data_IF_679985385845
#
_entry.id   IF_679985385845
#
_cell.length_a   1.000
_cell.length_b   1.000
_cell.length_c   1.000
_cell.angle_alpha   90.00
_cell.angle_beta   90.00
_cell.angle_gamma   90.00
#
_symmetry.space_group_name_H-M   'P 1'
#
loop_
_entity.id
_entity.type
_entity.pdbx_description
1 polymer ?
#
# COMPACT_ATOMS: atom_id res chain seq x y z
N UNK A 1 5.79 -14.05 -5.34
CA UNK A 1 4.16 -13.80 -5.61
C UNK A 1 3.73 -12.60 -5.53
N UNK A 2 3.68 -11.58 -6.83
CA UNK A 2 3.20 -9.83 -6.47
C UNK A 2 2.06 -10.43 -5.89
N UNK A 3 1.87 -9.29 -5.28
CA UNK A 3 0.56 -8.66 -4.58
C UNK A 3 0.00 -7.52 -4.94
N UNK A 4 -0.79 -7.65 -6.00
CA UNK A 4 -1.81 -6.43 -6.60
C UNK A 4 -2.92 -5.98 -5.70
N UNK A 5 -2.86 -4.51 -5.64
CA UNK A 5 -4.44 -3.91 -5.33
C UNK A 5 -5.23 -3.76 -6.42
N UNK A 6 -6.09 -4.17 -6.53
CA UNK A 6 -7.29 -3.69 -7.53
C UNK A 6 -7.94 -2.76 -7.38
N UNK A 7 -7.81 -1.27 -7.46
CA UNK A 7 -8.06 0.05 -7.10
C UNK A 7 -9.84 0.15 -8.01
N UNK A 8 -11.00 0.47 -6.93
CA UNK A 8 -12.16 0.98 -7.88
C UNK A 8 -12.09 2.26 -8.40
N UNK A 9 -12.39 2.06 -9.55
CA UNK A 9 -12.78 3.54 -10.02
C UNK A 9 -13.50 4.23 -9.11
N UNK A 10 -13.21 5.42 -9.08
CA UNK A 10 -13.89 6.88 -9.01
C UNK A 10 -13.54 8.24 -9.25
N UNK A 11 -14.72 8.45 -9.29
CA UNK A 11 -14.81 9.98 -10.39
C UNK A 11 -15.01 11.54 -8.84
N UNK A 12 -13.86 11.51 -8.47
CA UNK A 12 -14.05 13.47 -7.57
C UNK A 12 -12.93 14.00 -8.21
N UNK A 13 -13.68 15.46 -8.12
CA UNK A 13 -12.78 16.61 -8.98
C UNK A 13 -11.60 16.99 -7.99
N UNK A 14 -11.06 16.50 -7.14
CA UNK A 14 -10.07 16.27 -6.45
C UNK A 14 -9.42 14.86 -5.93
N UNK A 15 -7.84 14.70 -5.98
CA UNK A 15 -7.34 13.81 -5.92
C UNK A 15 -7.03 13.14 -3.85
N UNK A 16 -7.92 13.20 -3.65
CA UNK A 16 -8.77 12.99 -2.30
C UNK A 16 -8.03 11.38 -2.06
N UNK A 17 -7.80 10.25 -3.28
CA UNK A 17 -7.57 9.47 -3.01
C UNK A 17 -5.86 9.38 -2.81
N UNK A 18 -5.11 10.30 -2.73
CA UNK A 18 -3.50 10.03 -2.63
C UNK A 18 -3.22 9.70 -1.13
N UNK A 19 -3.62 9.90 -0.55
CA UNK A 19 -3.15 9.43 0.99
C UNK A 19 -3.07 8.18 1.39
N UNK A 20 -4.45 7.49 0.75
CA UNK A 20 -4.27 5.81 0.91
C UNK A 20 -3.81 5.32 -0.44
N UNK A 21 -3.71 5.65 -1.45
CA UNK A 21 -2.69 5.56 -2.66
C UNK A 21 -1.34 5.33 -1.87
N UNK A 22 -0.80 6.15 -1.56
CA UNK A 22 0.82 6.49 -0.87
C UNK A 22 -0.05 5.07 -0.11
N UNK A 23 -0.32 5.29 1.09
CA UNK A 23 -0.33 3.86 1.83
C UNK A 23 -0.61 2.75 0.96
N UNK A 24 -0.99 2.46 -0.18
CA UNK A 24 -1.25 1.14 -0.64
C UNK A 24 0.31 0.88 -1.49
N UNK A 25 0.75 1.77 -1.60
CA UNK A 25 1.95 1.75 -2.47
C UNK A 25 2.83 1.04 -1.44
N UNK A 26 3.27 1.42 -0.09
CA UNK A 26 3.74 0.77 1.23
C UNK A 26 3.27 -0.54 1.11
N UNK A 27 2.18 -1.28 0.83
CA UNK A 27 2.04 -2.88 0.78
C UNK A 27 1.61 -3.60 -0.66
N UNK A 28 1.39 -2.82 -1.74
CA UNK A 28 1.26 -3.69 -2.51
C UNK A 28 2.48 -3.35 -3.80
N UNK A 29 2.55 -4.53 -4.14
CA UNK A 29 4.08 -4.52 -5.62
C UNK A 29 3.53 -3.60 -6.51
N UNK A 30 1.84 -3.79 -6.81
CA UNK A 30 1.18 -2.80 -8.23
C UNK A 30 -0.34 -2.95 -7.26
N UNK A 31 -0.52 -1.05 -7.96
CA UNK A 31 -1.90 -0.95 -7.85
C UNK A 31 -2.62 -0.91 -9.31
N UNK A 32 -3.51 -1.92 -9.47
CA UNK A 32 -4.31 -2.10 -11.12
C UNK A 32 -5.41 -1.10 -10.72
N UNK A 33 -5.43 -0.50 -12.22
CA UNK A 33 -6.46 0.46 -12.41
C UNK A 33 -7.31 0.24 -13.61
N UNK A 34 -8.77 0.43 -13.56
CA UNK A 34 -8.89 -0.23 -14.86
C UNK A 34 -9.26 0.94 -16.27
N UNK A 35 -8.73 1.24 -17.03
CA UNK A 35 -7.94 1.68 -18.51
C UNK A 35 -9.45 3.16 -18.49
N UNK A 36 -10.52 2.66 -17.95
CA UNK A 36 -11.50 3.25 -18.09
C UNK A 36 -11.73 4.48 -17.32
N UNK A 37 -10.93 4.48 -16.17
CA UNK A 37 -10.56 5.67 -15.55
C UNK A 37 -9.54 6.63 -16.29
N UNK A 38 -8.87 6.39 -17.30
CA UNK A 38 -7.95 7.18 -17.78
C UNK A 38 -8.80 8.21 -18.93
N UNK A 39 -10.00 7.41 -19.35
CA UNK A 39 -10.10 8.14 -20.36
C UNK A 39 -11.23 9.07 -19.69
N UNK A 40 -11.70 9.52 -18.64
CA UNK A 40 -12.35 10.79 -18.16
C UNK A 40 -10.69 12.00 -17.58
N UNK A 41 -9.93 11.80 -17.38
CA UNK A 41 -9.05 12.34 -17.10
C UNK A 41 -8.26 12.85 -18.93
N UNK A 42 -8.24 11.92 -19.72
CA UNK A 42 -7.89 11.99 -21.26
C UNK A 42 -8.46 13.35 -21.53
N UNK A 43 -9.65 14.22 -20.67
CA UNK A 43 -9.83 15.65 -21.65
C UNK A 43 -9.15 16.62 -20.95
N UNK A 44 -8.36 16.34 -20.39
CA UNK A 44 -7.41 17.95 -19.68
C UNK A 44 -6.80 18.23 -20.37
N UNK A 45 -6.06 17.64 -21.84
CA UNK A 45 -5.61 17.95 -23.01
C UNK A 45 -5.92 19.14 -23.62
N UNK A 46 -7.86 19.41 -23.47
CA UNK A 46 -9.04 20.20 -23.95
C UNK A 46 -9.51 21.67 -22.97
N UNK A 47 -8.45 21.80 -21.76
CA UNK A 47 -8.79 22.20 -20.36
C UNK A 47 -7.80 23.95 -21.00
N UNK A 48 -8.44 24.69 -20.07
CA UNK A 48 -7.11 25.53 -19.42
C UNK A 48 -6.56 25.35 -17.95
N UNK A 49 -5.21 25.51 -17.98
CA UNK A 49 -4.76 25.20 -16.66
C UNK A 49 -4.83 26.82 -16.02
N UNK A 50 -5.91 26.63 -15.26
CA UNK A 50 -6.48 27.76 -13.81
C UNK A 50 -6.71 27.18 -12.37
N UNK A 51 -7.23 27.37 -11.53
CA UNK A 51 -7.19 27.46 -10.27
C UNK A 51 -8.23 26.33 -10.00
N UNK A 52 -9.43 26.40 -10.91
CA UNK A 52 -10.56 25.10 -10.92
C UNK A 52 -9.82 23.72 -11.35
N UNK A 53 -9.21 23.77 -12.50
CA UNK A 53 -8.56 22.62 -13.30
C UNK A 53 -7.19 22.24 -12.65
N UNK A 54 -6.41 23.32 -11.61
CA UNK A 54 -5.17 22.47 -10.86
C UNK A 54 -5.06 21.53 -10.61
N UNK A 55 -6.26 20.71 -10.01
CA UNK A 55 -6.02 19.41 -9.30
C UNK A 55 -6.25 18.46 -10.22
N UNK A 56 -6.74 18.44 -11.35
CA UNK A 56 -7.04 17.79 -12.25
C UNK A 56 -5.61 17.28 -12.86
N UNK A 57 -5.25 18.45 -13.63
CA UNK A 57 -3.57 18.65 -14.15
C UNK A 57 -2.70 17.59 -13.44
N UNK A 58 -2.45 17.97 -11.91
CA UNK A 58 -1.76 17.34 -10.76
C UNK A 58 -1.84 16.25 -10.74
N UNK A 59 -3.26 15.92 -10.51
CA UNK A 59 -3.74 14.19 -10.56
C UNK A 59 -3.18 13.31 -11.96
N UNK A 60 -3.73 13.78 -13.06
CA UNK A 60 -2.61 13.57 -14.40
C UNK A 60 -1.46 13.19 -14.37
N UNK A 61 -0.79 14.18 -14.09
CA UNK A 61 0.81 13.97 -13.72
C UNK A 61 1.36 12.84 -12.57
N UNK A 62 0.76 12.86 -11.54
CA UNK A 62 1.23 11.90 -10.65
C UNK A 62 0.56 10.54 -10.98
N UNK A 63 -0.60 10.16 -11.83
CA UNK A 63 -0.88 8.65 -12.36
C UNK A 63 0.01 8.62 -13.54
N UNK A 64 0.66 9.57 -14.45
CA UNK A 64 1.72 9.12 -15.23
C UNK A 64 2.97 8.83 -14.54
N UNK A 65 2.99 10.01 -13.89
CA UNK A 65 4.84 9.28 -13.17
C UNK A 65 4.51 7.80 -12.21
N UNK A 66 3.40 7.50 -11.71
CA UNK A 66 3.32 6.27 -11.10
C UNK A 66 3.20 5.41 -12.39
N UNK A 67 2.73 5.30 -13.45
CA UNK A 67 2.99 3.99 -14.30
C UNK A 67 4.22 3.98 -14.26
N UNK A 68 4.87 5.18 -15.42
CA UNK A 68 6.25 4.86 -15.07
C UNK A 68 7.35 4.43 -14.70
N UNK A 69 6.97 4.61 -13.31
CA UNK A 69 7.83 3.68 -12.07
C UNK A 69 6.77 2.74 -11.68
N UNK A 70 6.26 2.30 -12.28
CA UNK A 70 5.84 0.95 -12.06
C UNK A 70 4.89 0.71 -10.87
N UNK A 71 4.18 1.86 -10.19
CA UNK A 71 3.37 1.73 -9.17
C UNK A 71 2.27 1.08 -9.45
N UNK A 72 1.81 1.89 -10.85
CA UNK A 72 0.91 1.75 -11.08
C UNK A 72 0.59 0.86 -12.81
N UNK A 73 -0.45 -0.12 -12.45
CA UNK A 73 -0.33 -0.54 -14.05
C UNK A 73 -2.30 -0.98 -14.41
N UNK A 74 -2.32 -0.51 -15.75
CA UNK A 74 -3.42 -0.64 -16.03
C UNK A 74 -3.99 -1.76 -16.46
N UNK A 75 -5.60 -2.24 -16.55
CA UNK A 75 -6.13 -3.29 -17.40
C UNK A 75 -7.37 -3.24 -18.04
N UNK A 76 -7.30 -3.69 -19.52
CA UNK A 76 -8.30 -3.02 -19.89
C UNK A 76 -9.81 -3.48 -19.36
N UNK A 77 -11.44 -3.25 -20.14
CA UNK A 77 -12.42 -3.59 -19.67
C UNK A 77 -12.69 -5.00 -19.85
N UNK A 78 -13.12 -5.90 -19.28
CA UNK A 78 -14.12 -7.25 -19.76
C UNK A 78 -14.75 -7.72 -19.42
N UNK A 79 -15.72 -8.02 -20.56
CA UNK A 79 -17.14 -8.18 -20.78
C UNK A 79 -17.03 -10.02 -20.33
N UNK A 80 -16.07 -10.55 -20.26
CA UNK A 80 -16.15 -12.32 -19.78
C UNK A 80 -15.72 -12.14 -18.38
N UNK A 81 -15.98 -11.34 -17.70
CA UNK A 81 -15.55 -11.39 -16.23
C UNK A 81 -17.09 -11.35 -15.36
N UNK A 82 -18.00 -11.14 -16.65
CA UNK A 82 -19.46 -11.82 -16.21
C UNK A 82 -19.56 -13.38 -16.87
N UNK A 83 -18.79 -13.64 -17.24
CA UNK A 83 -19.14 -14.70 -17.81
C UNK A 83 -18.32 -15.83 -17.34
N UNK A 84 -18.83 -17.02 -16.89
CA UNK A 84 -18.37 -18.52 -16.11
C UNK A 84 -19.62 -19.12 -15.23
N UNK A 85 -19.17 -20.39 -14.59
CA UNK A 85 -19.86 -21.00 -13.82
C UNK A 85 -19.30 -21.26 -12.56
N UNK A 86 -18.30 -20.31 -12.39
CA UNK A 86 -17.94 -19.90 -11.23
C UNK A 86 -19.29 -19.68 -10.24
N UNK A 87 -19.51 -20.32 -9.25
CA UNK A 87 -20.60 -19.52 -8.19
C UNK A 87 -20.42 -18.49 -7.59
N UNK A 88 -19.32 -18.15 -7.05
CA UNK A 88 -19.12 -16.94 -6.90
C UNK A 88 -19.45 -16.13 -7.92
N UNK A 89 -18.50 -16.01 -9.28
CA UNK A 89 -18.99 -14.69 -10.03
C UNK A 89 -20.83 -14.58 -10.32
N UNK A 90 -21.14 -15.75 -10.56
CA UNK A 90 -22.79 -15.96 -10.42
C UNK A 90 -23.48 -15.17 -9.40
N UNK A 91 -22.76 -15.70 -8.41
CA UNK A 91 -23.71 -14.45 -7.66
C UNK A 91 -23.44 -13.16 -7.65
N UNK A 92 -22.11 -12.64 -7.42
CA UNK A 92 -21.56 -11.53 -7.41
C UNK A 92 -22.02 -10.66 -8.75
N UNK A 93 -22.38 -11.61 -10.13
CA UNK A 93 -22.74 -11.03 -11.00
C UNK A 93 -24.73 -10.55 -11.23
N UNK A 94 -25.48 -11.25 -10.57
CA UNK A 94 -26.89 -11.75 -10.09
C UNK A 94 -26.83 -10.35 -9.06
N UNK A 95 -26.03 -10.41 -8.13
CA UNK A 95 -26.01 -9.02 -6.79
C UNK A 95 -25.95 -7.47 -7.76
N UNK A 96 -24.80 -7.55 -8.52
CA UNK A 96 -24.90 -6.40 -9.56
C UNK A 96 -26.44 -5.95 -9.79
N UNK A 97 -26.57 -7.20 -10.85
CA UNK A 97 -27.87 -6.99 -11.93
C UNK A 97 -28.89 -6.04 -10.58
N UNK A 98 -29.07 -6.40 -9.89
CA UNK A 98 -30.28 -6.45 -9.07
C UNK A 98 -30.17 -5.21 -8.59
N UNK A 99 -28.62 -4.77 -8.32
CA UNK A 99 -28.67 -3.32 -7.94
C UNK A 99 -28.98 -2.41 -9.12
N UNK A 100 -28.52 -2.24 -10.57
CA UNK A 100 -28.60 -1.88 -11.76
C UNK A 100 -29.94 -1.76 -11.94
N UNK A 101 -31.30 -3.08 -11.65
CA UNK A 101 -32.63 -3.11 -11.55
C UNK A 101 -33.43 -2.17 -10.51
N UNK A 102 -32.73 -2.33 -9.54
CA UNK A 102 -33.58 -1.03 -8.35
C UNK A 102 -33.36 0.14 -8.70
N UNK A 103 -32.48 0.82 -9.66
CA UNK A 103 -32.19 2.19 -9.86
C UNK A 103 -33.57 2.81 -11.10
N UNK A 104 -33.44 1.76 -12.10
CA UNK A 104 -34.31 1.58 -13.21
C UNK A 104 -36.02 2.35 -12.47
N UNK A 105 -36.09 1.00 -11.31
CA UNK A 105 -37.62 1.33 -10.86
C UNK A 105 -37.81 2.38 -9.90
N UNK A 106 -36.40 3.14 -8.97
CA UNK A 106 -36.88 4.32 -8.38
C UNK A 106 -36.69 5.22 -8.97
N UNK A 107 -37.68 5.91 -10.13
CA UNK A 107 -38.13 6.83 -10.51
C UNK A 107 -38.72 8.35 -9.96
N UNK A 108 -39.37 7.89 -8.50
CA UNK A 108 -39.86 8.88 -8.08
C UNK A 108 -38.99 9.88 -7.01
N UNK A 109 -38.13 11.00 -7.58
CA UNK A 109 -37.61 11.72 -7.03
C UNK A 109 -38.85 12.80 -6.79
N UNK A 110 -38.71 13.52 -5.48
CA UNK A 110 -39.29 14.67 -5.01
C UNK A 110 -38.75 16.08 -5.60
N UNK A 111 -39.96 16.65 -6.54
CA UNK A 111 -39.53 17.72 -7.15
C UNK A 111 -38.49 18.69 -6.59
N UNK A 112 -38.95 18.85 -4.64
CA UNK A 112 -38.60 19.65 -3.92
C UNK A 112 -38.38 18.56 -2.38
N UNK A 113 -37.14 18.07 -2.29
CA UNK A 113 -36.73 17.55 -1.51
C UNK A 113 -36.50 18.67 -0.14
N UNK A 114 -36.69 18.25 0.92
CA UNK A 114 -36.79 19.00 2.12
C UNK A 114 -34.82 18.34 2.41
N UNK A 115 -34.38 19.35 3.63
CA UNK A 115 -32.39 18.65 3.82
C UNK A 115 -32.82 17.79 4.16
N UNK A 116 -33.60 16.96 5.01
CA UNK A 116 -34.14 15.61 5.32
C UNK A 116 -33.75 14.62 4.08
N UNK A 117 -34.86 15.01 3.18
CA UNK A 117 -34.89 13.71 2.31
C UNK A 117 -33.60 14.15 1.52
N UNK A 118 -32.97 15.28 1.09
CA UNK A 118 -31.74 15.33 0.35
C UNK A 118 -30.77 14.64 0.81
N UNK A 119 -30.35 14.87 2.01
CA UNK A 119 -29.62 13.77 3.06
C UNK A 119 -29.36 11.87 2.88
N UNK A 120 -30.73 11.70 2.90
CA UNK A 120 -31.31 10.42 2.63
C UNK A 120 -31.06 10.00 1.08
N UNK A 121 -31.13 10.79 0.05
CA UNK A 121 -31.30 10.93 -1.20
C UNK A 121 -29.42 10.20 -1.04
N UNK A 122 -28.84 11.44 -1.11
CA UNK A 122 -27.55 11.53 -1.29
C UNK A 122 -26.76 10.27 -0.56
N UNK A 123 -26.89 9.55 0.47
CA UNK A 123 -26.75 8.91 1.18
C UNK A 123 -26.96 7.51 0.55
N UNK A 124 -28.34 7.30 0.17
CA UNK A 124 -28.94 6.17 -0.50
C UNK A 124 -27.85 5.79 -1.90
N UNK A 125 -27.77 6.82 -2.97
CA UNK A 125 -26.86 7.29 -3.97
C UNK A 125 -25.29 6.83 -3.39
N UNK A 126 -25.00 7.39 -2.77
CA UNK A 126 -23.08 7.05 -2.53
C UNK A 126 -23.22 5.82 -1.94
N UNK A 127 -23.92 4.87 -1.15
CA UNK A 127 -23.96 3.64 -1.00
C UNK A 127 -24.41 2.72 -2.20
N UNK A 128 -25.36 3.00 -3.12
CA UNK A 128 -25.51 2.14 -4.39
C UNK A 128 -24.10 2.47 -5.33
N UNK A 129 -23.87 4.02 -5.31
CA UNK A 129 -22.41 3.79 -6.55
C UNK A 129 -21.26 2.75 -5.68
N UNK A 130 -20.82 2.78 -4.62
CA UNK A 130 -20.01 2.59 -3.53
C UNK A 130 -19.88 0.80 -3.78
N UNK A 131 -21.48 0.27 -3.64
CA UNK A 131 -22.17 -0.58 -3.81
C UNK A 131 -21.26 -1.79 -4.85
N UNK A 132 -21.29 -0.96 -6.03
CA UNK A 132 -21.92 -1.23 -7.55
C UNK A 132 -20.39 -1.16 -8.20
N UNK A 133 -19.70 -0.56 -7.49
CA UNK A 133 -17.82 -0.70 -7.83
C UNK A 133 -17.13 -1.65 -7.03
N UNK A 134 -17.74 -1.97 -6.15
CA UNK A 134 -16.96 -2.85 -5.19
C UNK A 134 -17.11 -4.70 -5.28
N UNK A 135 -19.32 -4.86 -5.73
CA UNK A 135 -18.93 -5.64 -6.99
C UNK A 135 -17.97 -5.99 -8.25
N UNK A 136 -17.94 -4.80 -8.67
CA UNK A 136 -17.33 -4.81 -10.04
C UNK A 136 -16.20 -5.37 -9.49
N UNK A 137 -15.06 -4.35 -8.73
CA UNK A 137 -13.65 -4.86 -8.78
C UNK A 137 -13.38 -6.10 -8.14
N UNK A 138 -15.03 -6.90 -7.41
CA UNK A 138 -14.35 -7.81 -7.04
C UNK A 138 -14.60 -9.28 -8.38
N UNK A 139 -15.25 -8.76 -9.36
CA UNK A 139 -15.63 -9.29 -10.48
C UNK A 139 -13.84 -9.34 -11.19
N UNK A 140 -13.76 -8.27 -11.48
CA UNK A 140 -12.63 -7.78 -12.31
C UNK A 140 -10.85 -8.70 -11.39
N UNK A 141 -11.29 -7.91 -10.28
CA UNK A 141 -10.26 -9.54 -9.75
C UNK A 141 -10.21 -10.63 -10.02
N UNK A 142 -11.44 -11.39 -9.51
CA UNK A 142 -11.48 -12.78 -9.88
C UNK A 142 -10.91 -13.19 -11.06
N UNK A 143 -11.41 -12.47 -12.50
CA UNK A 143 -11.01 -12.58 -13.52
C UNK A 143 -8.77 -12.10 -13.85
N UNK A 144 -9.02 -10.94 -13.48
CA UNK A 144 -7.12 -10.74 -13.45
C UNK A 144 -6.12 -12.25 -12.90
N UNK A 145 -6.96 -12.67 -11.36
CA UNK A 145 -5.97 -14.24 -11.12
C UNK A 145 -6.02 -15.44 -12.26
N UNK A 146 -7.80 -15.23 -13.02
CA UNK A 146 -7.53 -16.03 -14.49
C UNK A 146 -6.59 -15.93 -15.04
N UNK A 147 -6.25 -14.98 -15.72
CA UNK A 147 -5.10 -14.29 -16.27
C UNK A 147 -3.91 -14.42 -16.25
N UNK A 148 -3.62 -14.51 -14.98
CA UNK A 148 -2.18 -14.35 -14.03
C UNK A 148 -2.49 -15.54 -12.86
N UNK A 149 -2.07 -16.35 -13.04
CA UNK A 149 -1.83 -17.53 -11.67
C UNK A 149 -0.91 -17.68 -10.61
N UNK A 150 0.42 -16.35 -11.17
CA UNK A 150 1.33 -16.04 -10.58
C UNK A 150 1.33 -15.00 -9.65
N UNK A 151 0.34 -14.19 -9.83
CA UNK A 151 0.09 -13.17 -8.56
C UNK A 151 -1.26 -13.35 -7.92
N UNK A 152 -1.23 -12.16 -6.91
CA UNK A 152 -2.13 -12.21 -6.09
C UNK A 152 -2.99 -11.03 -6.34
N UNK A 153 -3.86 -10.92 -6.23
CA UNK A 153 -4.91 -9.92 -6.80
C UNK A 153 -5.94 -9.23 -5.53
N UNK A 154 -6.14 -8.24 -5.31
CA UNK A 154 -7.15 -8.18 -4.21
C UNK A 154 -7.64 -6.95 -4.62
N UNK A 155 -9.42 -6.84 -3.92
CA UNK A 155 -9.67 -5.97 -4.48
C UNK A 155 -10.21 -4.93 -2.74
N UNK A 156 -9.70 -3.57 -3.57
CA UNK A 156 -9.83 -2.13 -2.30
C UNK A 156 -11.60 -2.32 -2.81
N UNK A 157 -11.95 -2.38 -1.62
CA UNK A 157 -13.83 -2.12 -0.91
C UNK A 157 -13.93 -1.03 -0.56
N UNK A 158 -14.77 -0.58 -0.58
CA UNK A 158 -15.57 0.78 0.25
C UNK A 158 -16.49 0.57 1.21
N UNK A 159 -17.41 -0.41 1.14
CA UNK A 159 -18.91 -0.56 2.14
C UNK A 159 -18.37 -1.81 2.79
N UNK A 160 -18.94 -1.51 4.30
CA UNK A 160 -19.03 -2.55 5.23
C UNK A 160 -19.80 -4.06 4.68
N UNK A 161 -20.32 -3.91 3.86
CA UNK A 161 -21.17 -4.64 3.59
C UNK A 161 -20.47 -5.91 2.41
N UNK A 162 -19.18 -5.77 2.04
CA UNK A 162 -18.51 -5.85 1.10
C UNK A 162 -16.96 -6.55 1.52
N UNK A 163 -16.88 -5.39 2.84
CA UNK A 163 -15.67 -5.65 3.10
C UNK A 163 -15.41 -7.34 4.12
N UNK A 164 -17.01 -7.70 4.49
CA UNK A 164 -16.88 -9.22 4.96
C UNK A 164 -16.17 -10.33 4.76
N UNK A 165 -14.65 -10.62 4.35
CA UNK A 165 -14.15 -11.66 4.19
C UNK A 165 -14.03 -12.60 5.00
N UNK A 166 -14.54 -13.80 4.50
CA UNK A 166 -14.52 -14.60 5.36
C UNK A 166 -13.11 -15.98 5.28
N UNK A 167 -12.43 -15.44 4.60
CA UNK A 167 -10.89 -15.88 3.91
C UNK A 167 -9.98 -15.45 5.14
N UNK A 168 -9.78 -16.38 6.10
CA UNK A 168 -9.11 -15.79 6.67
C UNK A 168 -7.15 -15.18 6.58
N UNK A 169 -7.27 -15.26 5.23
CA UNK A 169 -5.50 -14.68 4.27
C UNK A 169 -5.65 -13.28 4.44
N UNK A 170 -7.21 -13.23 3.71
CA UNK A 170 -7.80 -11.81 3.47
C UNK A 170 -7.61 -10.94 5.34
N UNK A 171 -8.29 -11.38 6.16
CA UNK A 171 -8.53 -11.43 7.45
C UNK A 171 -7.11 -11.05 8.21
N UNK A 172 -5.73 -11.56 7.68
CA UNK A 172 -4.80 -11.63 8.29
C UNK A 172 -4.31 -10.04 7.78
N UNK A 173 -4.56 -9.94 6.60
CA UNK A 173 -3.58 -8.70 5.53
C UNK A 173 -4.38 -7.73 6.16
N UNK A 174 -5.87 -7.08 6.18
CA UNK A 174 -6.52 -6.59 6.73
C UNK A 174 -5.61 -5.59 8.13
N UNK A 175 -5.29 -6.73 9.23
CA UNK A 175 -5.34 -6.38 10.04
C UNK A 175 -3.55 -5.68 9.77
N UNK A 176 -2.47 -6.62 9.23
CA UNK A 176 -1.15 -6.12 8.96
C UNK A 176 -1.31 -4.78 8.49
N UNK A 177 -2.40 -4.15 7.41
CA UNK A 177 -2.29 -3.13 6.68
C UNK A 177 -2.76 -1.70 7.45
N UNK A 178 -3.73 -2.30 8.70
CA UNK A 178 -3.62 -1.40 9.95
C UNK A 178 -3.05 -0.70 10.26
N UNK A 179 -1.51 -1.61 10.52
CA UNK A 179 -0.39 -1.18 10.79
C UNK A 179 0.60 -0.33 9.72
N UNK A 180 0.57 -0.68 8.45
CA UNK A 180 0.68 0.39 7.70
C UNK A 180 0.83 1.83 7.86
N UNK A 181 1.63 2.74 7.78
CA UNK A 181 1.23 4.11 8.10
C UNK A 181 0.85 4.59 6.82
N UNK A 182 -0.08 5.78 6.98
CA UNK A 182 -0.54 6.81 6.10
C UNK A 182 0.32 8.19 5.82
N UNK A 183 1.08 7.80 4.80
CA UNK A 183 2.23 9.14 4.32
C UNK A 183 1.33 10.47 4.11
N UNK A 184 2.19 11.35 4.85
CA UNK A 184 1.60 12.29 4.98
C UNK A 184 1.76 13.47 3.60
N UNK A 185 0.73 14.34 3.62
CA UNK A 185 0.02 14.55 2.02
C UNK A 185 1.44 15.59 1.17
N UNK A 186 2.21 15.67 2.18
CA UNK A 186 3.61 16.37 1.77
C UNK A 186 5.03 15.19 1.53
N UNK A 187 4.05 13.98 2.13
CA UNK A 187 5.48 13.23 1.51
C UNK A 187 5.63 12.85 -0.04
N UNK A 188 6.39 13.64 -0.56
CA UNK A 188 6.65 12.78 -2.07
C UNK A 188 6.57 11.65 -2.51
N UNK A 189 6.33 11.50 -3.39
CA UNK A 189 5.86 9.94 -4.08
C UNK A 189 7.55 9.80 -4.52
N UNK A 190 8.85 10.35 -4.73
CA UNK A 190 9.94 10.04 -4.95
C UNK A 190 10.25 9.05 -3.86
N UNK A 191 10.24 9.86 -2.39
CA UNK A 191 10.82 9.20 -1.44
C UNK A 191 9.81 7.42 -1.11
N UNK A 192 8.59 7.90 -1.64
CA UNK A 192 7.67 6.55 -1.05
C UNK A 192 8.43 5.26 -2.08
N UNK A 193 8.80 5.61 -3.66
CA UNK A 193 9.60 4.94 -4.51
C UNK A 193 10.82 4.44 -4.09
N UNK A 194 11.52 5.18 -3.63
CA UNK A 194 13.13 4.98 -3.25
C UNK A 194 13.11 3.93 -2.17
N UNK A 195 11.60 3.96 -1.01
CA UNK A 195 11.68 3.30 0.18
C UNK A 195 11.47 1.88 -0.31
N UNK A 196 10.60 1.76 -1.66
CA UNK A 196 10.09 0.52 -1.81
C UNK A 196 11.07 0.06 -2.60
N UNK A 197 11.98 0.51 -3.38
CA UNK A 197 13.29 0.12 -4.30
C UNK A 197 14.17 -0.30 -3.18
N UNK A 198 14.32 -0.24 -2.14
CA UNK A 198 15.62 -0.29 -0.91
C UNK A 198 15.48 -1.65 -0.79
N UNK A 199 16.81 -2.29 -1.23
CA UNK A 199 16.79 -3.59 -1.71
C UNK A 199 16.62 -4.52 0.41
N UNK A 200 16.99 -3.62 1.22
CA UNK A 200 16.87 -4.32 2.63
C UNK A 200 15.37 -4.09 3.26
N UNK A 201 14.73 -3.03 2.26
CA UNK A 201 13.16 -2.64 2.84
C UNK A 201 12.60 -3.75 2.29
N UNK A 202 12.88 -4.05 1.18
CA UNK A 202 12.12 -5.31 0.01
C UNK A 202 12.31 -6.28 0.77
N UNK A 203 13.73 -6.94 1.44
CA UNK A 203 14.00 -8.00 2.02
C UNK A 203 13.03 -8.13 3.29
N UNK A 204 12.73 -7.13 4.12
CA UNK A 204 11.95 -6.75 4.90
C UNK A 204 10.46 -7.15 4.72
N UNK A 205 9.98 -6.38 3.39
CA UNK A 205 8.68 -6.78 2.96
C UNK A 205 8.33 -8.17 2.26
N UNK A 206 9.20 -8.87 1.91
CA UNK A 206 9.28 -10.45 1.50
C UNK A 206 9.02 -10.51 3.00
N UNK A 207 10.06 -10.77 3.71
CA UNK A 207 9.95 -11.64 5.07
C UNK A 207 8.07 -10.81 5.48
N UNK A 208 7.91 -10.30 5.60
CA UNK A 208 6.58 -10.28 6.30
C UNK A 208 5.37 -10.73 5.13
N UNK A 209 5.36 -10.75 4.16
CA UNK A 209 4.38 -11.26 2.83
C UNK A 209 4.53 -12.92 3.28
N UNK A 210 5.81 -13.58 3.48
CA UNK A 210 5.98 -15.14 3.74
C UNK A 210 5.54 -15.48 5.30
N UNK A 211 5.16 -14.48 6.16
CA UNK A 211 4.72 -14.55 7.68
C UNK A 211 3.50 -14.67 7.44
N UNK A 212 3.09 -13.77 6.28
CA UNK A 212 1.49 -13.14 6.27
C UNK A 212 1.02 -14.98 5.41
N UNK A 213 2.02 -15.64 4.23
CA UNK A 213 1.32 -17.01 4.04
C UNK A 213 1.41 -17.87 4.72
N UNK A 214 2.27 -17.92 5.83
CA UNK A 214 3.00 -18.85 6.61
C UNK A 214 1.84 -19.14 8.23
N UNK A 215 1.02 -18.03 8.27
CA UNK A 215 0.34 -17.59 9.62
C UNK A 215 -1.34 -18.03 8.63
N UNK A 216 -1.57 -17.59 7.08
CA UNK A 216 -3.04 -18.13 6.67
C UNK A 216 -3.08 -19.15 6.43
N UNK A 217 -2.11 -20.07 6.35
CA UNK A 217 -2.07 -21.48 6.09
C UNK A 217 -2.13 -22.32 7.13
N UNK A 218 -1.86 -21.80 8.45
CA UNK A 218 -1.48 -22.35 9.79
C UNK A 218 -3.18 -22.67 10.10
N UNK A 219 -3.30 -23.16 11.39
CA UNK A 219 -4.26 -24.08 11.96
C UNK A 219 -4.95 -23.38 12.97
N UNK A 220 -3.86 -22.21 13.09
CA UNK A 220 -4.22 -21.31 14.07
C UNK A 220 -5.31 -20.13 13.86
N UNK A 221 -6.03 -19.91 15.36
CA UNK A 221 -6.96 -18.87 15.22
C UNK A 221 -6.41 -17.20 14.58
N UNK A 222 -7.38 -16.38 14.19
CA UNK A 222 -6.92 -15.19 13.94
C UNK A 222 -6.63 -14.46 15.22
N UNK A 223 -7.36 -14.53 16.08
CA UNK A 223 -6.70 -13.75 17.71
C UNK A 223 -5.38 -14.70 17.89
N UNK A 224 -5.05 -15.78 18.09
CA UNK A 224 -4.04 -15.91 18.09
C UNK A 224 -2.51 -15.72 17.45
N UNK A 225 -2.97 -15.61 16.33
CA UNK A 225 -2.38 -14.72 15.07
C UNK A 225 -1.77 -13.34 15.53
N UNK A 226 -2.93 -12.71 15.82
CA UNK A 226 -2.75 -11.38 16.27
C UNK A 226 -1.68 -11.49 17.97
N UNK A 227 -1.85 -11.99 18.29
CA UNK A 227 -0.91 -12.55 19.83
C UNK A 227 0.49 -12.55 19.46
N UNK A 228 0.98 -13.40 18.52
CA UNK A 228 1.78 -13.67 17.66
C UNK A 228 2.65 -12.64 17.02
N UNK A 229 1.58 -11.65 16.63
CA UNK A 229 2.06 -10.42 15.73
C UNK A 229 2.65 -9.79 16.73
N UNK A 230 1.80 -9.00 17.49
CA UNK A 230 1.80 -8.59 18.86
C UNK A 230 3.45 -8.34 19.71
N UNK A 231 3.56 -10.31 19.69
CA UNK A 231 4.29 -10.66 20.75
C UNK A 231 5.83 -10.58 19.38
N UNK A 232 5.87 -11.00 18.37
CA UNK A 232 7.03 -10.85 17.38
C UNK A 232 7.26 -9.06 17.43
N UNK A 233 6.11 -8.25 17.59
CA UNK A 233 6.49 -7.08 17.16
C UNK A 233 7.40 -5.97 18.27
N UNK A 234 7.04 -6.31 19.63
CA UNK A 234 7.05 -6.38 20.46
C UNK A 234 8.59 -6.73 20.90
N UNK A 235 8.99 -7.92 20.61
CA UNK A 235 10.57 -8.62 20.45
C UNK A 235 11.61 -7.98 19.58
N UNK A 236 10.74 -7.27 18.09
CA UNK A 236 11.88 -6.84 17.56
C UNK A 236 12.07 -5.55 17.59
N UNK A 237 11.25 -4.69 18.12
CA UNK A 237 11.28 -3.68 18.63
C UNK A 237 12.70 -3.44 19.95
N UNK A 238 12.77 -4.18 21.03
CA UNK A 238 13.59 -4.45 22.50
C UNK A 238 14.54 -4.90 21.96
N UNK A 239 14.62 -5.74 20.88
CA UNK A 239 16.44 -6.13 20.65
C UNK A 239 16.69 -5.13 19.26
N UNK A 240 15.96 -4.84 18.74
CA UNK A 240 16.46 -3.47 17.55
C UNK A 240 16.55 -1.68 18.49
N UNK A 241 16.23 -1.97 19.53
CA UNK A 241 16.71 -0.57 20.22
C UNK A 241 17.86 -0.88 20.97
N UNK A 242 17.86 -2.13 21.59
CA UNK A 242 19.03 -2.95 22.25
C UNK A 242 20.42 -2.92 21.17
N UNK A 243 19.78 -3.48 19.83
CA UNK A 243 21.28 -3.56 18.95
C UNK A 243 21.41 -1.61 18.67
N UNK A 244 20.82 -1.13 18.30
CA UNK A 244 20.64 0.43 18.05
C UNK A 244 21.73 0.96 19.06
N UNK A 245 21.28 0.90 20.62
CA UNK A 245 21.90 1.62 22.02
C UNK A 245 23.49 1.11 21.80
N UNK A 246 23.69 -0.79 20.98
CA UNK A 246 25.27 -0.64 21.43
C UNK A 246 26.03 -0.11 20.39
N UNK A 247 25.54 -0.42 19.38
CA UNK A 247 26.16 0.52 17.95
C UNK A 247 26.04 1.79 18.10
N UNK A 248 25.54 2.54 18.30
CA UNK A 248 25.23 4.38 19.13
C UNK A 248 26.45 4.59 20.10
N UNK A 249 26.70 3.83 20.60
CA UNK A 249 27.82 4.02 21.76
C UNK A 249 28.58 3.44 21.42
N UNK A 250 29.10 2.66 20.16
CA UNK A 250 30.40 2.19 19.34
C UNK A 250 30.46 3.32 18.84
N UNK A 251 29.49 4.01 17.57
CA UNK A 251 29.77 5.07 16.62
C UNK A 251 29.86 6.41 17.08
N UNK A 252 29.85 6.60 18.36
CA UNK A 252 30.48 8.05 19.28
C UNK A 252 31.76 7.40 19.24
N UNK A 253 32.36 6.58 19.81
CA UNK A 253 33.46 6.19 20.21
C UNK A 253 34.18 6.04 18.77
N UNK A 254 34.17 6.23 17.51
CA UNK A 254 34.50 6.15 16.05
C UNK A 254 34.61 7.57 15.86
N UNK A 255 33.59 8.12 16.14
CA UNK A 255 33.47 9.66 15.79
C UNK A 255 34.64 10.25 16.35
N UNK A 256 34.26 10.34 17.79
CA UNK A 256 35.45 10.57 18.42
C UNK A 256 36.80 10.15 18.42
N UNK A 257 37.42 8.90 17.98
CA UNK A 257 38.48 8.41 17.45
C UNK A 257 38.66 8.93 16.37
N UNK A 258 37.78 9.33 15.10
CA UNK A 258 38.12 9.26 13.91
C UNK A 258 38.50 10.59 13.72
N UNK A 259 37.65 11.96 14.15
CA UNK A 259 38.17 12.91 14.30
C UNK A 259 39.82 13.41 15.46
N UNK A 260 39.85 12.72 16.06
CA UNK A 260 41.00 12.76 16.83
C UNK A 260 42.14 12.42 15.79
N UNK A 261 42.14 11.33 15.07
CA UNK A 261 43.34 10.89 14.10
C UNK A 261 43.07 11.43 13.07
N UNK A 262 41.88 11.89 12.78
CA UNK A 262 41.74 12.71 10.88
C UNK A 262 43.18 14.05 11.59
N UNK A 263 42.61 15.06 12.60
CA UNK A 263 43.41 16.01 12.96
C UNK A 263 44.87 15.41 13.05
N UNK A 264 44.84 14.41 13.56
CA UNK A 264 46.77 13.91 13.71
C UNK A 264 47.14 13.72 12.63
N UNK A 265 46.24 13.16 11.23
CA UNK A 265 47.04 12.56 10.39
C UNK A 265 47.02 13.82 8.83
N UNK A 266 46.12 14.85 9.58
CA UNK A 266 46.12 15.50 8.41
C UNK A 266 47.43 16.32 9.06
N UNK A 267 47.81 16.54 9.84
CA UNK A 267 49.16 17.22 10.92
C UNK A 267 50.74 16.32 10.16
N UNK A 268 50.22 15.16 9.83
CA UNK A 268 51.70 14.42 8.92
C UNK A 268 51.28 13.82 8.05
N UNK A 269 50.60 14.18 7.51
CA UNK A 269 50.41 13.89 5.99
C UNK A 269 50.00 12.59 5.30
N UNK A 270 49.65 12.04 6.37
CA UNK A 270 49.03 10.41 6.33
C UNK A 270 47.48 9.98 5.12
N UNK A 271 47.44 10.36 3.63
CA UNK A 271 45.90 10.38 3.30
C UNK A 271 45.52 8.57 3.29
N UNK A 272 45.95 8.12 3.88
CA UNK A 272 45.85 6.60 3.76
C UNK A 272 44.57 5.79 5.05
N UNK A 273 44.72 6.85 6.24
CA UNK A 273 43.76 6.71 7.13
C UNK A 273 42.60 6.84 6.89
N UNK A 274 41.95 8.01 6.27
CA UNK A 274 40.44 8.61 6.33
C UNK A 274 39.90 7.66 5.15
N UNK A 275 40.59 6.53 4.49
CA UNK A 275 39.77 5.93 3.47
C UNK A 275 39.38 4.41 4.38
N UNK A 276 40.68 3.97 5.46
CA UNK A 276 40.02 2.65 6.54
C UNK A 276 38.53 3.82 7.59
N UNK A 277 38.57 4.76 7.61
CA UNK A 277 37.58 5.00 8.53
C UNK A 277 36.26 5.03 7.94
N UNK A 278 35.94 5.62 6.37
CA UNK A 278 34.52 5.26 5.67
C UNK A 278 34.69 3.86 5.51
N UNK A 279 36.19 3.02 4.97
CA UNK A 279 35.53 1.85 5.11
C UNK A 279 34.98 0.93 6.50
N UNK A 280 35.75 1.78 7.35
CA UNK A 280 35.33 1.30 8.97
C UNK A 280 33.76 1.27 9.04
N UNK A 281 33.25 2.35 8.47
CA UNK A 281 31.42 2.97 8.69
C UNK A 281 30.87 2.25 8.22
N UNK A 282 31.27 1.55 6.09
CA UNK A 282 30.43 0.77 5.86
C UNK A 282 30.36 -0.55 6.41
N UNK A 283 31.54 -0.94 7.07
CA UNK A 283 31.40 -2.06 7.81
C UNK A 283 30.56 -2.44 8.88
N UNK A 284 30.74 -1.27 9.64
CA UNK A 284 29.79 -1.30 10.76
C UNK A 284 27.98 -0.92 10.21
N UNK A 285 27.89 -0.45 9.26
CA UNK A 285 26.42 -0.24 8.74
C UNK A 285 26.47 -2.04 8.56
N UNK A 286 27.30 -2.58 7.52
CA UNK A 286 26.86 -4.29 7.15
C UNK A 286 26.90 -5.04 8.43
N UNK A 287 27.60 -4.68 9.42
CA UNK A 287 27.73 -5.96 10.42
C UNK A 287 26.25 -5.30 11.47
N UNK A 288 25.56 -4.38 11.32
CA UNK A 288 24.22 -3.57 12.04
C UNK A 288 23.31 -4.68 11.15
N UNK A 289 23.28 -4.46 10.09
CA UNK A 289 22.43 -5.43 9.18
C UNK A 289 22.34 -6.36 9.25
N UNK A 290 23.45 -7.26 9.40
CA UNK A 290 23.85 -8.52 9.32
C UNK A 290 23.34 -9.27 11.06
N UNK A 291 23.36 -8.23 11.95
CA UNK A 291 22.40 -8.53 13.22
C UNK A 291 21.16 -7.95 13.55
N UNK A 292 20.42 -7.40 12.31
CA UNK A 292 19.47 -7.55 12.34
C UNK A 292 18.67 -8.14 11.84
N UNK A 293 19.25 -8.82 11.00
CA UNK A 293 18.55 -10.25 9.84
C UNK A 293 18.69 -11.46 11.04
N UNK A 294 19.01 -11.45 12.18
CA UNK A 294 19.10 -12.52 12.76
C UNK A 294 18.19 -11.99 14.10
N UNK A 295 17.68 -11.05 14.21
CA UNK A 295 16.66 -10.10 15.25
C UNK A 295 15.43 -11.07 15.30
N UNK A 296 14.62 -11.67 16.29
CA UNK A 296 13.62 -12.17 16.66
C UNK A 296 12.43 -11.55 15.84
N UNK A 297 11.44 -11.54 15.49
CA UNK A 297 10.61 -10.94 15.02
C UNK A 297 10.91 -9.68 13.72
N UNK A 298 12.27 -10.46 13.09
CA UNK A 298 12.30 -9.62 11.87
C UNK A 298 11.44 -9.84 10.53
N UNK A 299 10.67 -11.01 11.01
CA UNK A 299 9.40 -11.23 9.79
C UNK A 299 8.34 -9.98 9.62
N UNK A 300 8.48 -9.21 10.55
CA UNK A 300 7.57 -7.64 10.66
C UNK A 300 8.20 -6.74 10.87
N UNK A 301 9.19 -6.62 10.76
CA UNK A 301 10.68 -5.39 10.63
C UNK A 301 10.07 -4.56 9.72
N UNK A 302 9.54 -5.21 8.46
CA UNK A 302 8.82 -3.88 7.37
C UNK A 302 8.03 -2.67 8.17
N UNK A 303 7.17 -3.07 9.04
CA UNK A 303 5.97 -2.80 9.77
C UNK A 303 6.79 -1.80 10.75
N UNK A 304 7.65 -2.08 11.33
CA UNK A 304 8.45 -0.89 12.01
C UNK A 304 9.10 0.24 11.34
N UNK A 305 9.99 -0.09 10.06
CA UNK A 305 10.83 0.64 9.57
C UNK A 305 9.77 1.64 8.55
N UNK A 306 8.94 1.15 8.33
CA UNK A 306 7.50 1.94 7.65
C UNK A 306 7.07 3.10 8.37
N UNK A 307 6.51 2.80 9.80
CA UNK A 307 6.45 3.45 10.59
C UNK A 307 7.37 4.34 11.16
N UNK A 308 8.46 3.95 11.17
CA UNK A 308 9.20 5.17 11.65
C UNK A 308 9.97 5.95 10.82
N UNK A 309 9.89 5.74 9.17
CA UNK A 309 10.06 6.50 8.01
C UNK A 309 8.59 7.91 7.95
N UNK A 310 7.47 7.40 8.24
CA UNK A 310 6.12 8.00 7.46
C UNK A 310 5.06 8.18 8.44
N UNK A 311 5.44 7.75 10.15
CA UNK A 311 4.35 8.20 10.61
C UNK A 311 4.37 9.12 11.33
#
# INVERSE_FOLDING_TARGET
MAKNIVFPYVTFNRFVDEAIIKKLSLFYDNIYIGDGRFSIISGVSKLEMNEENQSLFYENAVWSFLKDNNVVKTYPYFKDKFEGQDKEVLELTKQLEKLFQKERTNGNFPKHPSEEQLAEMKKEYFNHFFLTHDLSIRLDTIHLRKLDDLAEYYPLLRTYDTLKSDDKKSQVIQFVLNDIPEPDYNTSWDHIIEFRTDEEIRNKYLALTNWINKVSNSNSKLSEIKEEYDFLYSEYIKHFKLHKMKFNNSTLEVIVNSTANFLANMASGNYVSSIKDLFQFNIKNANLLQEEAKLPGKEIAYIFHSNEKFK
#
